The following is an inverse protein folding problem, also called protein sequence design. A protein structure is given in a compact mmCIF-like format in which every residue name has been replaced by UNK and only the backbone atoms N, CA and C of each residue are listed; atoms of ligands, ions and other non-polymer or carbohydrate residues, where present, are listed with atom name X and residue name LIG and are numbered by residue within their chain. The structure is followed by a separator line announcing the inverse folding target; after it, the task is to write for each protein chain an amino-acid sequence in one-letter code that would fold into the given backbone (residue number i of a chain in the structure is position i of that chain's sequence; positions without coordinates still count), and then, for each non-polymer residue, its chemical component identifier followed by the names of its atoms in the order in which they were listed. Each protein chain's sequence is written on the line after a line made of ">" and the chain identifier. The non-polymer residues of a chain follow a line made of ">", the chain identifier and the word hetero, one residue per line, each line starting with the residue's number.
data_IF_127835111623
#
_entry.id   IF_127835111623
#
_cell.length_a   1.000
_cell.length_b   1.000
_cell.length_c   1.000
_cell.angle_alpha   90.00
_cell.angle_beta   90.00
_cell.angle_gamma   90.00
#
_symmetry.space_group_name_H-M   'P 1'
#
loop_
_entity.id
_entity.type
_entity.pdbx_description
1 polymer ?
#
# COMPACT_ATOMS: atom_id res chain seq x y z
N UNK A 1 -8.41 -19.04 3.46
CA UNK A 1 -9.79 -18.54 3.84
C UNK A 1 -8.97 -16.50 4.11
N UNK A 2 -9.26 -16.00 4.09
CA UNK A 2 -9.03 -14.17 3.89
C UNK A 2 -9.32 -14.08 5.61
N UNK A 3 -8.30 -13.28 6.52
CA UNK A 3 -8.64 -12.84 7.77
C UNK A 3 -10.31 -12.54 7.84
N UNK A 4 -10.14 -11.89 6.62
CA UNK A 4 -11.40 -10.44 6.64
C UNK A 4 -12.93 -11.26 6.97
N UNK A 5 -12.96 -12.78 5.83
CA UNK A 5 -13.82 -13.43 5.81
C UNK A 5 -14.21 -14.26 7.45
N UNK A 6 -12.88 -14.17 8.40
CA UNK A 6 -13.16 -15.47 9.70
C UNK A 6 -13.83 -13.98 10.84
N UNK A 7 -13.38 -12.93 10.39
CA UNK A 7 -14.05 -11.30 10.85
C UNK A 7 -15.56 -11.31 11.25
N UNK A 8 -15.70 -11.40 9.81
CA UNK A 8 -17.43 -11.08 9.31
C UNK A 8 -18.19 -12.53 9.87
N UNK A 9 -17.65 -13.53 9.64
CA UNK A 9 -18.25 -15.11 10.33
C UNK A 9 -18.32 -14.33 11.26
N UNK A 10 -17.60 -14.20 12.63
CA UNK A 10 -17.97 -14.01 14.11
C UNK A 10 -19.04 -12.51 13.98
N UNK A 11 -19.04 -11.90 13.33
CA UNK A 11 -19.96 -10.70 13.27
C UNK A 11 -20.91 -11.36 13.39
N UNK A 12 -21.18 -12.01 12.27
CA UNK A 12 -22.62 -13.14 11.67
C UNK A 12 -23.12 -13.61 13.40
N UNK A 13 -22.53 -14.46 13.77
CA UNK A 13 -22.79 -15.25 14.54
C UNK A 13 -23.21 -14.39 16.55
N UNK A 14 -22.50 -13.19 16.53
CA UNK A 14 -22.52 -12.24 17.38
C UNK A 14 -23.91 -11.82 17.23
N UNK A 15 -24.25 -11.55 15.79
CA UNK A 15 -25.73 -10.66 15.75
C UNK A 15 -27.16 -11.99 15.81
N UNK A 16 -26.40 -13.01 15.46
CA UNK A 16 -28.00 -14.26 15.42
C UNK A 16 -28.02 -14.26 16.64
N UNK A 17 -26.83 -14.48 17.89
CA UNK A 17 -27.69 -14.43 18.71
C UNK A 17 -28.03 -13.39 19.79
N UNK A 18 -28.68 -12.14 18.90
CA UNK A 18 -29.72 -11.31 19.56
C UNK A 18 -30.84 -11.48 19.40
N UNK A 19 -31.34 -11.54 20.39
CA UNK A 19 -32.53 -11.84 20.90
C UNK A 19 -33.76 -10.76 20.60
N UNK A 20 -33.81 -9.14 20.67
CA UNK A 20 -34.44 -8.46 20.17
C UNK A 20 -34.45 -8.52 18.75
N UNK A 21 -35.25 -8.26 17.92
CA UNK A 21 -35.63 -8.90 16.67
C UNK A 21 -35.45 -7.28 15.90
N UNK A 22 -35.69 -5.66 16.28
CA UNK A 22 -35.43 -4.80 15.71
C UNK A 22 -33.89 -4.14 16.04
N UNK A 23 -33.60 -4.66 16.90
CA UNK A 23 -32.06 -4.62 17.00
C UNK A 23 -31.40 -5.38 16.36
N UNK A 24 -31.74 -6.31 16.30
CA UNK A 24 -31.24 -7.74 15.29
C UNK A 24 -31.25 -7.61 13.51
N UNK A 25 -32.04 -6.73 13.50
CA UNK A 25 -32.49 -6.25 11.89
C UNK A 25 -31.82 -4.85 11.93
N UNK A 26 -31.72 -4.17 12.69
CA UNK A 26 -30.80 -2.88 11.88
C UNK A 26 -29.39 -2.76 12.16
N UNK A 27 -28.86 -3.72 13.27
CA UNK A 27 -27.24 -4.36 13.09
C UNK A 27 -27.38 -5.43 11.84
N UNK A 28 -27.83 -5.93 11.39
CA UNK A 28 -27.75 -7.28 10.07
C UNK A 28 -27.51 -6.00 8.74
N UNK A 29 -28.55 -5.03 9.28
CA UNK A 29 -28.59 -3.64 7.59
C UNK A 29 -27.15 -3.26 7.82
N UNK A 30 -26.94 -2.48 8.83
CA UNK A 30 -25.93 -2.04 8.75
C UNK A 30 -24.66 -2.56 8.60
N UNK A 31 -24.39 -3.75 9.47
CA UNK A 31 -22.79 -4.61 8.94
C UNK A 31 -22.86 -4.65 7.65
N UNK A 32 -24.31 -5.38 7.15
CA UNK A 32 -24.55 -5.58 5.80
C UNK A 32 -24.17 -4.38 4.89
N UNK A 33 -24.34 -3.38 4.86
CA UNK A 33 -23.86 -2.27 4.25
C UNK A 33 -22.54 -1.62 4.24
N UNK A 34 -21.72 -2.22 5.45
CA UNK A 34 -20.48 -1.62 6.05
C UNK A 34 -19.44 -2.75 5.61
N UNK A 35 -20.15 -3.93 5.08
CA UNK A 35 -19.42 -5.45 4.40
C UNK A 35 -19.08 -5.05 3.31
N UNK A 36 -20.13 -4.95 2.54
CA UNK A 36 -20.16 -3.95 1.52
C UNK A 36 -19.19 -3.20 0.89
N UNK A 37 -19.24 -2.05 1.56
CA UNK A 37 -18.32 -1.05 1.75
C UNK A 37 -16.84 -1.18 1.94
N UNK A 38 -16.60 -2.21 2.70
CA UNK A 38 -15.09 -2.82 3.08
C UNK A 38 -15.05 -3.77 2.03
N UNK A 39 -15.67 -4.29 0.92
CA UNK A 39 -15.60 -5.60 0.32
C UNK A 39 -15.52 -4.90 -0.99
N UNK A 40 -16.51 -3.61 -1.42
CA UNK A 40 -16.03 -3.17 -2.60
C UNK A 40 -15.42 -2.36 -2.99
N UNK A 41 -14.34 -2.57 -3.57
CA UNK A 41 -13.07 -1.28 -3.55
C UNK A 41 -14.20 -0.08 -4.78
N UNK A 42 -15.03 -0.58 -5.37
CA UNK A 42 -15.62 -0.08 -6.35
C UNK A 42 -17.04 1.11 -5.80
N UNK A 43 -17.35 0.38 -4.57
CA UNK A 43 -18.26 1.40 -4.21
C UNK A 43 -17.78 2.91 -2.88
N UNK A 44 -16.38 2.18 -2.62
CA UNK A 44 -15.64 3.39 -1.41
C UNK A 44 -15.09 4.54 -2.93
N UNK A 45 -14.86 3.96 -3.86
CA UNK A 45 -14.47 4.91 -5.09
C UNK A 45 -15.91 5.66 -5.70
N UNK A 46 -16.83 5.17 -5.04
CA UNK A 46 -18.24 5.92 -5.93
C UNK A 46 -18.70 6.21 -5.15
N UNK A 47 -19.01 6.62 -3.66
CA UNK A 47 -18.95 7.22 -2.70
C UNK A 47 -18.11 8.50 -1.74
N UNK A 48 -16.67 8.13 -2.20
CA UNK A 48 -15.85 9.07 -1.83
C UNK A 48 -15.17 9.22 -3.23
N UNK A 49 -16.00 9.73 -4.25
CA UNK A 49 -15.28 10.37 -5.35
C UNK A 49 -14.46 11.47 -4.78
N UNK A 50 -13.33 11.08 -6.07
CA UNK A 50 -12.12 11.67 -5.46
C UNK A 50 -12.00 13.12 -5.40
N UNK A 51 -13.25 14.13 -6.72
CA UNK A 51 -12.97 15.38 -6.38
C UNK A 51 -13.52 15.67 -4.76
N UNK A 52 -14.40 15.17 -3.79
CA UNK A 52 -14.77 15.95 -2.72
C UNK A 52 -13.82 14.96 -1.90
N UNK A 53 -12.58 14.04 -1.65
CA UNK A 53 -11.80 13.88 -1.04
C UNK A 53 -10.30 14.20 -1.64
N UNK A 54 -10.14 14.98 -2.92
CA UNK A 54 -9.23 16.05 -2.66
C UNK A 54 -9.17 17.32 -1.69
N UNK A 55 -10.60 17.30 -1.53
CA UNK A 55 -10.23 18.60 -0.61
C UNK A 55 -10.06 18.29 0.66
N UNK A 56 -9.93 17.08 1.22
CA UNK A 56 -9.93 16.02 2.61
C UNK A 56 -7.91 17.00 2.67
N UNK A 57 -8.16 17.22 4.21
CA UNK A 57 -6.82 17.31 4.46
C UNK A 57 -5.94 15.98 4.78
N UNK A 58 -6.75 15.31 5.04
CA UNK A 58 -6.08 13.65 5.29
C UNK A 58 -6.11 12.86 4.34
N UNK A 59 -6.43 13.34 3.25
CA UNK A 59 -6.29 12.65 1.80
C UNK A 59 -4.82 13.13 1.15
N UNK A 60 -4.83 14.81 0.96
CA UNK A 60 -3.84 15.93 1.15
C UNK A 60 -2.51 15.03 1.75
N UNK A 61 -2.78 15.19 2.77
CA UNK A 61 -1.23 14.22 4.00
C UNK A 61 -0.93 13.07 3.11
N UNK A 62 -2.16 12.04 2.76
CA UNK A 62 -1.85 10.19 2.34
C UNK A 62 -1.15 10.65 0.80
N UNK A 63 -1.40 11.61 -0.25
CA UNK A 63 -1.84 11.77 -1.74
C UNK A 63 0.04 12.02 -1.08
N UNK A 64 0.66 13.22 -0.61
CA UNK A 64 1.97 13.44 -0.64
C UNK A 64 3.09 12.91 0.19
N UNK A 65 2.55 11.91 1.18
CA UNK A 65 2.97 11.18 1.78
C UNK A 65 3.68 9.97 0.44
N UNK A 66 2.77 9.54 -0.57
CA UNK A 66 2.45 8.52 -1.58
C UNK A 66 3.58 9.64 -2.51
N UNK A 67 3.33 10.56 -3.25
CA UNK A 67 4.64 10.89 -3.98
C UNK A 67 5.61 11.05 -3.54
N UNK A 68 6.17 11.33 -2.41
CA UNK A 68 7.32 11.77 -1.70
C UNK A 68 8.25 10.43 -1.57
N UNK A 69 7.92 9.03 -1.24
CA UNK A 69 7.86 7.69 -1.28
C UNK A 69 8.11 7.24 -2.55
N UNK A 70 7.34 7.54 -3.55
CA UNK A 70 7.43 7.67 -4.82
C UNK A 70 8.83 7.82 -5.30
N UNK A 71 9.12 9.22 -5.05
CA UNK A 71 10.08 9.90 -6.06
C UNK A 71 11.49 9.69 -4.79
N UNK A 72 11.07 9.13 -4.12
CA UNK A 72 12.41 8.60 -3.87
C UNK A 72 12.99 6.99 -4.10
N UNK A 73 11.59 6.37 -3.96
CA UNK A 73 12.16 4.88 -4.77
C UNK A 73 12.25 5.33 -5.83
N UNK A 74 11.97 5.90 -6.89
CA UNK A 74 12.50 6.07 -8.51
C UNK A 74 13.81 6.45 -8.09
N UNK A 75 14.26 7.69 -7.67
CA UNK A 75 15.64 8.11 -7.86
C UNK A 75 16.41 6.55 -7.20
N UNK A 76 16.13 5.69 -5.89
CA UNK A 76 16.80 4.89 -5.99
C UNK A 76 16.90 4.27 -7.27
N UNK A 77 15.73 3.47 -7.53
CA UNK A 77 16.02 2.38 -8.80
C UNK A 77 16.72 2.62 -9.87
N UNK A 78 16.49 4.16 -10.34
CA UNK A 78 17.09 4.89 -11.41
C UNK A 78 18.40 4.70 -11.18
N UNK A 79 19.28 5.21 -9.83
CA UNK A 79 20.85 4.81 -9.89
C UNK A 79 21.42 3.26 -9.14
N UNK A 80 20.38 2.44 -9.05
CA UNK A 80 21.03 1.10 -8.86
C UNK A 80 20.72 0.79 -10.48
N UNK A 81 19.85 0.55 -11.33
CA UNK A 81 19.97 0.50 -13.10
C UNK A 81 21.33 0.88 -13.46
N UNK A 82 21.76 2.05 -12.98
CA UNK A 82 22.78 2.80 -13.26
C UNK A 82 24.21 1.92 -12.74
N UNK A 83 24.12 1.30 -11.59
CA UNK A 83 24.89 0.82 -11.13
C UNK A 83 25.37 -0.07 -11.59
N UNK A 84 24.15 -1.19 -11.74
CA UNK A 84 24.57 -2.69 -12.22
C UNK A 84 24.72 -2.34 -14.39
N UNK A 85 24.45 -1.29 -14.82
CA UNK A 85 25.08 -1.51 -16.21
C UNK A 85 26.33 -1.02 -16.18
N UNK A 86 26.85 -0.32 -15.00
CA UNK A 86 28.32 0.56 -14.93
C UNK A 86 29.17 -1.06 -14.52
N UNK A 87 28.53 -1.67 -13.76
CA UNK A 87 29.18 -2.74 -13.23
C UNK A 87 29.28 -4.04 -15.05
N UNK A 88 28.04 -4.08 -15.25
CA UNK A 88 28.55 -4.68 -17.18
C UNK A 88 29.16 -4.12 -17.78
N UNK A 89 29.60 -2.98 -17.92
CA UNK A 89 30.87 -2.39 -18.27
C UNK A 89 32.59 -2.57 -18.14
N UNK A 90 32.23 -2.88 -16.79
CA UNK A 90 33.20 -3.23 -16.01
C UNK A 90 34.09 -1.66 -15.09
N UNK A 91 33.64 -0.96 -14.54
CA UNK A 91 33.87 -0.31 -13.91
C UNK A 91 33.88 -1.09 -12.85
N UNK A 92 35.15 -0.37 -11.51
CA UNK A 92 35.63 -0.25 -10.39
C UNK A 92 33.88 -0.18 -9.19
N UNK A 93 34.13 -0.86 -8.06
CA UNK A 93 33.16 -0.45 -7.05
C UNK A 93 33.22 1.08 -7.00
N UNK A 94 34.50 1.27 -6.70
CA UNK A 94 34.83 2.54 -5.98
C UNK A 94 34.36 3.56 -6.68
N UNK A 95 34.32 4.08 -8.30
CA UNK A 95 33.98 4.55 -9.15
C UNK A 95 32.21 4.55 -9.67
N UNK A 96 31.94 3.33 -9.21
CA UNK A 96 30.40 3.56 -8.90
C UNK A 96 29.62 4.28 -8.33
N UNK A 97 29.86 3.99 -6.88
CA UNK A 97 30.01 4.56 -5.53
C UNK A 97 30.04 6.26 -5.70
N UNK A 98 31.27 6.61 -6.17
CA UNK A 98 31.47 7.86 -6.88
C UNK A 98 30.28 8.85 -8.01
N UNK A 99 30.13 7.79 -9.04
CA UNK A 99 29.05 8.16 -10.33
C UNK A 99 27.74 8.32 -9.59
N UNK A 100 27.22 7.29 -8.45
CA UNK A 100 26.26 6.73 -8.53
C UNK A 100 25.57 7.79 -6.92
N UNK A 101 26.45 7.82 -5.94
CA UNK A 101 26.38 8.38 -4.49
C UNK A 101 26.10 7.28 -4.07
N UNK A 102 25.70 6.03 -4.67
CA UNK A 102 24.68 4.96 -3.59
C UNK A 102 26.24 4.67 -2.52
N UNK A 103 25.64 4.03 -1.18
CA UNK A 103 26.79 3.48 -0.43
C UNK A 103 27.21 2.18 -1.31
N UNK A 104 28.59 2.14 -0.82
CA UNK A 104 29.69 1.10 -0.78
C UNK A 104 29.07 -0.76 -0.97
N UNK A 105 28.63 -0.23 0.23
CA UNK A 105 27.72 -1.92 0.45
C UNK A 105 26.76 -2.34 -0.20
N UNK A 106 25.79 -1.34 -0.70
CA UNK A 106 24.81 -1.28 -1.44
C UNK A 106 25.17 -1.98 -3.20
N UNK A 107 26.01 -1.32 -3.33
CA UNK A 107 27.20 -1.62 -4.68
C UNK A 107 27.66 -2.31 -4.72
N UNK A 108 28.23 -3.16 -3.84
CA UNK A 108 28.98 -4.23 -2.99
C UNK A 108 27.86 -5.39 -3.49
N UNK A 109 26.44 -5.62 -2.95
CA UNK A 109 25.54 -6.37 -3.06
C UNK A 109 24.76 -6.48 -4.18
N UNK A 110 25.14 -5.47 -5.23
CA UNK A 110 24.53 -5.57 -6.83
C UNK A 110 25.71 -6.55 -7.81
N UNK A 111 27.14 -6.08 -7.08
CA UNK A 111 27.99 -7.48 -7.54
C UNK A 111 27.86 -8.69 -7.58
N UNK A 112 27.92 -9.83 -8.24
CA UNK A 112 28.42 -11.06 -8.01
C UNK A 112 28.96 -11.40 -7.29
N UNK A 113 28.47 -12.13 -6.55
CA UNK A 113 29.94 -12.50 -5.32
C UNK A 113 30.34 -13.86 -5.94
N UNK A 114 31.61 -13.63 -6.36
CA UNK A 114 32.51 -14.96 -6.88
C UNK A 114 32.39 -15.96 -5.88
#
# INVERSE_FOLDING_TARGET
>A
MSRNFIVLSKVAQAIEEITDRNVKSNLTAACAILANLVISENIIKGILRSDIMQESPIYQEIYHAGELRGELKGKLEGKLEIALNLLKKGLTINEIVEITGLSLSLVESLSPKN
#
